data_IF_739035771478
#
_entry.id   IF_739035771478
#
_cell.length_a   1.000
_cell.length_b   1.000
_cell.length_c   1.000
_cell.angle_alpha   90.00
_cell.angle_beta   90.00
_cell.angle_gamma   90.00
#
_symmetry.space_group_name_H-M   'P 1'
#
loop_
_entity.id
_entity.type
_entity.pdbx_description
1 polymer ?
#
# COMPACT_ATOMS: atom_id res chain seq x y z
N UNK A 1 -8.39 -11.31 26.51
CA UNK A 1 -8.31 -12.68 25.61
C UNK A 1 -7.28 -12.20 24.35
N UNK A 2 -6.74 -12.33 23.77
CA UNK A 2 -6.25 -11.41 22.24
C UNK A 2 -7.48 -11.96 21.62
N UNK A 3 -7.63 -10.90 20.49
CA UNK A 3 -9.01 -10.62 19.74
C UNK A 3 -8.00 -11.08 18.01
N UNK A 4 -8.79 -11.03 17.25
CA UNK A 4 -8.84 -11.67 16.01
C UNK A 4 -9.54 -10.71 15.13
N UNK A 5 -9.61 -10.16 13.79
CA UNK A 5 -10.46 -9.82 13.52
C UNK A 5 -10.33 -9.82 11.83
N UNK A 6 -11.11 -10.68 10.96
CA UNK A 6 -11.18 -11.40 9.75
C UNK A 6 -12.46 -10.47 8.94
N UNK A 7 -11.96 -10.53 7.65
CA UNK A 7 -12.89 -10.21 6.57
C UNK A 7 -12.99 -11.05 6.00
N UNK A 8 -14.33 -11.68 5.23
CA UNK A 8 -14.55 -12.70 4.92
C UNK A 8 -16.04 -12.18 3.71
N UNK A 9 -15.85 -12.92 2.71
CA UNK A 9 -16.62 -12.83 1.41
C UNK A 9 -17.50 -14.20 1.32
N UNK A 10 -19.24 -13.75 1.83
CA UNK A 10 -20.33 -14.21 1.69
C UNK A 10 -21.10 -13.88 0.89
N UNK A 11 -22.07 -15.34 0.58
CA UNK A 11 -23.55 -15.23 -0.35
C UNK A 11 -23.84 -13.96 0.18
N UNK A 12 -24.63 -13.43 -1.73
CA UNK A 12 -25.24 -11.82 -1.20
C UNK A 12 -26.45 -11.86 -0.20
N UNK A 13 -27.30 -13.12 0.06
CA UNK A 13 -28.09 -13.02 1.37
C UNK A 13 -27.97 -13.93 2.55
N UNK A 14 -27.07 -13.62 3.20
CA UNK A 14 -26.35 -14.50 3.67
C UNK A 14 -26.32 -13.55 4.86
N UNK A 15 -26.63 -12.47 4.82
CA UNK A 15 -27.31 -11.20 6.32
C UNK A 15 -27.80 -10.19 5.75
N UNK A 16 -27.87 -9.33 7.19
CA UNK A 16 -28.95 -7.78 7.01
C UNK A 16 -27.41 -6.93 6.94
N UNK A 17 -27.42 -6.38 5.69
CA UNK A 17 -26.57 -5.56 5.56
C UNK A 17 -26.70 -4.02 6.96
N UNK A 18 -25.31 -3.83 7.64
CA UNK A 18 -25.16 -2.58 7.75
C UNK A 18 -24.81 -1.74 6.91
N UNK A 19 -24.05 -1.81 6.20
CA UNK A 19 -23.78 -0.91 4.55
C UNK A 19 -24.39 -1.11 3.12
N UNK A 20 -25.09 -0.74 2.90
CA UNK A 20 -25.56 -0.65 1.26
C UNK A 20 -25.50 0.15 0.18
N UNK A 21 -24.87 -0.07 -1.28
CA UNK A 21 -25.05 0.85 -2.07
C UNK A 21 -25.78 1.50 -2.62
N UNK A 22 -26.33 3.19 -2.30
CA UNK A 22 -27.19 3.53 -2.89
C UNK A 22 -27.59 3.37 -4.17
N UNK A 23 -27.05 2.48 -5.29
CA UNK A 23 -27.68 2.22 -6.44
C UNK A 23 -27.79 0.47 -6.43
N UNK A 24 -28.98 0.33 -7.26
CA UNK A 24 -28.90 -1.14 -7.06
C UNK A 24 -27.86 -2.16 -7.89
N UNK A 25 -27.77 -3.00 -7.62
CA UNK A 25 -26.69 -4.40 -7.22
C UNK A 25 -26.21 -5.08 -6.46
N UNK A 26 -26.56 -6.80 -6.48
CA UNK A 26 -25.44 -7.46 -5.83
C UNK A 26 -24.97 -8.23 -5.98
N UNK A 27 -23.61 -8.67 -5.67
CA UNK A 27 -22.63 -9.85 -5.70
C UNK A 27 -22.81 -10.03 -4.83
N UNK A 28 -21.75 -9.98 -3.32
CA UNK A 28 -21.81 -10.61 -2.63
C UNK A 28 -21.53 -9.48 -1.32
N UNK A 29 -21.75 -10.24 -0.08
CA UNK A 29 -21.43 -9.41 0.97
C UNK A 29 -20.60 -9.80 1.53
N UNK A 30 -19.44 -8.71 2.10
CA UNK A 30 -18.44 -8.71 3.19
C UNK A 30 -18.91 -8.38 4.56
N UNK A 31 -17.82 -9.39 5.43
CA UNK A 31 -18.49 -9.51 6.85
C UNK A 31 -16.63 -9.13 7.53
N UNK A 32 -16.93 -8.28 8.59
CA UNK A 32 -15.92 -8.36 9.18
C UNK A 32 -16.16 -8.86 10.48
N UNK A 33 -15.65 -9.86 11.16
CA UNK A 33 -15.80 -10.59 12.26
C UNK A 33 -14.97 -10.65 13.33
N UNK A 34 -14.99 -10.39 15.00
CA UNK A 34 -14.28 -10.44 15.52
C UNK A 34 -14.18 -11.77 16.01
N UNK A 35 -13.41 -12.73 16.79
CA UNK A 35 -13.03 -14.11 17.32
C UNK A 35 -12.03 -13.24 18.69
N UNK A 36 -12.36 -14.62 19.32
CA UNK A 36 -11.50 -14.34 20.68
C UNK A 36 -10.04 -15.51 20.39
N UNK A 37 -9.23 -15.25 20.61
CA UNK A 37 -8.06 -16.69 20.70
C UNK A 37 -8.16 -17.56 21.51
N UNK A 38 -7.74 -18.79 21.24
CA UNK A 38 -8.81 -20.03 22.08
C UNK A 38 -7.41 -19.97 23.30
N UNK A 39 -8.00 -19.83 24.51
CA UNK A 39 -6.97 -19.69 26.04
C UNK A 39 -6.48 -20.70 25.71
N UNK A 40 -6.53 -22.29 25.77
CA UNK A 40 -5.69 -23.03 25.65
C UNK A 40 -4.48 -23.64 24.43
N UNK A 41 -4.80 -22.79 23.57
CA UNK A 41 -4.29 -22.75 21.86
C UNK A 41 -4.08 -21.47 21.61
N UNK A 42 -2.71 -21.01 21.49
CA UNK A 42 -2.56 -19.63 21.31
C UNK A 42 -2.38 -19.39 19.63
N UNK A 43 -2.54 -20.35 18.90
CA UNK A 43 -2.20 -20.36 17.58
C UNK A 43 -3.55 -20.80 17.13
N UNK A 44 -4.89 -20.93 17.24
CA UNK A 44 -6.30 -21.29 16.97
C UNK A 44 -7.21 -20.25 17.70
N UNK A 45 -8.34 -19.88 16.94
CA UNK A 45 -9.34 -18.88 17.17
C UNK A 45 -10.52 -19.96 17.79
N UNK A 46 -10.89 -19.80 19.10
CA UNK A 46 -12.28 -20.24 20.16
C UNK A 46 -13.43 -19.80 18.59
N UNK A 47 -13.88 -20.64 17.73
CA UNK A 47 -14.80 -20.39 16.81
C UNK A 47 -16.32 -20.43 17.40
N UNK A 48 -16.85 -20.20 18.69
CA UNK A 48 -17.93 -19.97 19.13
C UNK A 48 -17.85 -18.63 19.74
N UNK A 49 -16.70 -18.22 19.32
CA UNK A 49 -16.61 -16.88 20.37
C UNK A 49 -17.31 -15.32 19.03
N UNK A 50 -17.39 -16.18 17.20
CA UNK A 50 -17.68 -15.39 16.59
C UNK A 50 -18.96 -14.40 16.63
N UNK A 51 -18.48 -12.91 16.64
CA UNK A 51 -19.23 -11.78 16.70
C UNK A 51 -18.79 -10.66 15.15
N UNK A 52 -20.13 -10.97 14.93
CA UNK A 52 -20.38 -9.81 13.34
C UNK A 52 -20.68 -8.15 14.08
N UNK A 53 -19.06 -7.25 13.28
CA UNK A 53 -19.08 -6.19 13.22
C UNK A 53 -19.81 -5.77 12.08
N UNK A 54 -19.94 -5.56 11.24
CA UNK A 54 -19.82 -4.78 9.74
C UNK A 54 -20.35 -5.95 8.80
N UNK A 55 -21.45 -5.97 8.33
CA UNK A 55 -21.75 -6.21 6.75
C UNK A 55 -21.89 -5.14 5.91
N UNK A 56 -21.78 -5.42 4.72
CA UNK A 56 -21.55 -4.40 3.88
C UNK A 56 -21.96 -5.32 2.35
N UNK A 57 -23.36 -4.88 1.50
CA UNK A 57 -23.53 -5.58 0.63
C UNK A 57 -22.98 -5.13 -0.49
N UNK A 58 -21.82 -5.43 -1.23
CA UNK A 58 -21.10 -5.28 -2.59
C UNK A 58 -21.72 -5.17 -3.18
N UNK A 59 -22.03 -4.08 -4.21
CA UNK A 59 -23.28 -4.10 -5.26
C UNK A 59 -22.46 -4.32 -6.30
N UNK A 60 -21.05 -4.82 -6.50
CA UNK A 60 -20.26 -5.72 -7.83
C UNK A 60 -19.19 -6.40 -7.33
N UNK A 61 -18.82 -7.15 -7.86
CA UNK A 61 -17.73 -8.00 -7.60
C UNK A 61 -15.94 -7.67 -7.23
N UNK A 62 -15.94 -6.54 -7.83
CA UNK A 62 -14.42 -5.65 -7.82
C UNK A 62 -14.79 -4.40 -6.95
N UNK A 63 -13.60 -3.49 -6.44
CA UNK A 63 -13.20 -2.68 -5.17
C UNK A 63 -14.66 -3.04 -4.33
N UNK A 64 -13.93 -3.91 -3.60
CA UNK A 64 -14.61 -4.08 -2.24
C UNK A 64 -13.98 -3.93 -1.09
N UNK A 65 -14.22 -4.67 0.27
CA UNK A 65 -13.67 -4.18 1.41
C UNK A 65 -12.18 -4.88 1.29
N UNK A 66 -10.91 -4.50 1.77
CA UNK A 66 -9.72 -4.88 1.44
C UNK A 66 -8.95 -5.35 3.16
N UNK A 67 -8.67 -4.33 3.56
CA UNK A 67 -8.05 -4.32 4.62
C UNK A 67 -8.28 -3.72 5.78
N UNK A 68 -7.99 -4.53 7.13
CA UNK A 68 -8.24 -3.71 8.25
C UNK A 68 -6.77 -3.79 9.25
N UNK A 69 -6.67 -2.86 10.05
CA UNK A 69 -5.52 -2.65 10.23
C UNK A 69 -6.12 -1.62 12.48
N UNK A 70 -5.22 -1.63 12.96
CA UNK A 70 -5.49 -1.39 14.27
C UNK A 70 -4.54 0.29 14.18
N UNK A 71 -5.02 1.86 14.61
CA UNK A 71 -4.27 2.91 14.48
C UNK A 71 -3.91 2.96 16.18
N UNK A 72 -2.62 3.42 16.09
CA UNK A 72 -1.68 3.60 17.13
C UNK A 72 -2.71 4.25 18.24
N UNK A 73 -3.91 4.81 17.73
CA UNK A 73 -5.21 5.45 18.37
C UNK A 73 -5.87 4.10 19.36
N UNK A 74 -5.72 2.80 18.66
CA UNK A 74 -6.23 2.27 19.53
C UNK A 74 -7.61 1.50 18.51
N UNK A 75 -8.37 2.38 17.71
CA UNK A 75 -9.22 1.89 17.27
C UNK A 75 -9.02 1.14 15.76
N UNK A 76 -10.20 0.99 15.05
CA UNK A 76 -9.61 -0.27 13.94
C UNK A 76 -10.14 0.83 12.66
N UNK A 77 -9.09 0.21 12.06
CA UNK A 77 -9.15 1.25 10.52
C UNK A 77 -10.06 0.16 9.04
N UNK A 78 -10.51 0.58 8.25
CA UNK A 78 -11.05 -0.36 7.43
C UNK A 78 -10.80 0.60 6.25
N UNK A 79 -10.30 0.47 5.16
CA UNK A 79 -10.62 0.54 3.57
C UNK A 79 -11.62 -0.43 2.66
N UNK A 80 -12.88 0.70 2.00
CA UNK A 80 -13.48 0.62 1.47
C UNK A 80 -13.40 0.63 0.05
N UNK A 81 -13.55 -0.45 -1.07
CA UNK A 81 -13.81 0.28 -2.80
C UNK A 81 -14.76 0.91 -2.67
N UNK A 82 -14.98 1.75 -3.86
CA UNK A 82 -16.11 2.51 -4.41
C UNK A 82 -17.43 1.91 -4.80
N UNK A 83 -17.36 0.61 -4.28
CA UNK A 83 -18.46 -0.66 -5.08
C UNK A 83 -18.40 -1.29 -6.49
N UNK A 84 -17.11 -0.93 -6.98
CA UNK A 84 -16.91 -1.50 -8.38
C UNK A 84 -16.75 -0.39 -9.46
N UNK A 85 -16.27 -1.17 -10.63
CA UNK A 85 -16.05 -0.20 -11.95
C UNK A 85 -17.28 0.31 -12.89
N UNK A 86 -17.74 0.89 -12.30
CA UNK A 86 -19.12 1.77 -13.04
C UNK A 86 -18.75 3.19 -12.93
N UNK A 87 -19.09 4.13 -13.43
CA UNK A 87 -19.62 5.46 -13.83
C UNK A 87 -20.70 6.06 -12.36
N UNK A 88 -21.49 4.91 -12.44
CA UNK A 88 -22.37 5.01 -11.18
C UNK A 88 -21.83 4.93 -9.60
N UNK A 89 -21.17 3.57 -9.67
CA UNK A 89 -20.31 3.74 -8.20
C UNK A 89 -19.00 4.31 -8.19
N UNK A 90 -18.78 4.91 -8.78
CA UNK A 90 -17.53 6.30 -8.59
C UNK A 90 -18.25 6.89 -8.01
N UNK A 91 -19.52 7.33 -7.91
CA UNK A 91 -19.95 8.99 -7.42
C UNK A 91 -19.97 8.07 -5.84
N UNK A 92 -20.05 7.04 -5.71
CA UNK A 92 -20.07 6.84 -4.08
C UNK A 92 -18.87 7.22 -3.23
N UNK A 93 -17.97 7.05 -3.58
CA UNK A 93 -16.56 8.49 -3.08
C UNK A 93 -16.55 9.01 -2.94
N UNK A 94 -17.72 10.31 -3.39
CA UNK A 94 -17.69 11.57 -2.96
C UNK A 94 -19.16 11.62 -2.25
N UNK A 95 -19.93 10.76 -2.17
CA UNK A 95 -21.05 10.78 -1.11
C UNK A 95 -20.90 10.46 0.35
N UNK A 96 -21.26 11.01 1.05
CA UNK A 96 -21.11 11.02 2.51
C UNK A 96 -22.11 10.20 3.06
N UNK A 97 -22.96 9.77 2.71
CA UNK A 97 -24.32 8.53 3.37
C UNK A 97 -24.11 7.35 2.81
N UNK A 98 -22.59 6.71 2.70
CA UNK A 98 -22.28 5.56 2.44
C UNK A 98 -21.00 5.01 2.39
N UNK A 99 -21.01 3.90 2.47
CA UNK A 99 -19.27 3.37 3.21
C UNK A 99 -18.52 3.33 1.73
N UNK A 100 -18.79 3.56 0.87
CA UNK A 100 -17.84 3.15 -0.77
C UNK A 100 -16.66 4.25 -1.03
N UNK A 101 -15.98 3.66 -1.29
CA UNK A 101 -14.56 4.82 -1.57
C UNK A 101 -14.13 5.43 -0.31
N UNK A 102 -14.21 4.55 1.09
CA UNK A 102 -13.65 5.69 2.06
C UNK A 102 -12.48 4.72 2.70
N UNK A 103 -11.61 5.51 4.05
CA UNK A 103 -11.29 4.98 5.23
C UNK A 103 -12.43 5.24 6.65
N UNK A 104 -12.55 4.07 6.65
CA UNK A 104 -13.34 3.90 8.01
C UNK A 104 -12.53 3.83 9.57
N UNK A 105 -12.81 4.45 10.06
CA UNK A 105 -12.71 4.49 11.63
C UNK A 105 -13.60 4.01 12.81
N UNK A 106 -13.54 2.43 13.82
CA UNK A 106 -14.42 2.35 14.68
C UNK A 106 -13.88 2.03 15.80
N UNK A 107 -14.60 1.56 16.46
CA UNK A 107 -14.31 1.62 17.57
C UNK A 107 -14.89 0.08 18.28
N UNK A 108 -14.12 -1.17 18.49
CA UNK A 108 -14.45 -1.90 18.65
C UNK A 108 -14.71 -2.41 20.10
N UNK A 109 -14.14 -1.60 21.10
CA UNK A 109 -14.06 -1.81 22.55
C UNK A 109 -15.66 -1.07 23.04
N UNK A 110 -15.93 -0.44 22.27
CA UNK A 110 -17.29 0.33 23.43
C UNK A 110 -17.05 1.52 24.27
N UNK A 111 -15.97 2.01 23.98
CA UNK A 111 -15.48 2.53 25.00
C UNK A 111 -16.52 3.82 25.49
N UNK A 112 -16.79 4.04 26.58
CA UNK A 112 -18.35 4.57 26.91
C UNK A 112 -17.89 6.31 26.75
N UNK A 113 -16.83 7.01 26.13
CA UNK A 113 -17.10 8.08 25.35
C UNK A 113 -17.64 7.97 24.28
N UNK A 114 -17.58 6.67 23.32
CA UNK A 114 -18.14 6.82 21.84
C UNK A 114 -19.04 6.89 22.30
N UNK A 115 -19.91 7.04 20.62
CA UNK A 115 -21.11 6.73 20.25
C UNK A 115 -21.43 5.45 19.61
N UNK A 116 -22.52 4.80 20.58
CA UNK A 116 -22.34 3.52 19.36
C UNK A 116 -23.23 3.56 18.48
N UNK A 117 -23.20 2.31 17.30
CA UNK A 117 -23.45 2.76 16.30
C UNK A 117 -24.37 2.13 15.94
N UNK A 118 -25.04 2.30 14.82
CA UNK A 118 -26.24 2.05 14.39
C UNK A 118 -26.74 0.32 14.94
N UNK A 119 -25.65 -0.75 14.23
CA UNK A 119 -26.31 -1.96 14.49
C UNK A 119 -25.99 -2.22 15.92
N UNK A 120 -25.04 -1.21 17.32
CA UNK A 120 -24.87 -1.62 18.36
C UNK A 120 -23.94 -2.92 18.36
N UNK A 121 -22.82 -3.06 17.52
CA UNK A 121 -21.69 -4.33 17.44
C UNK A 121 -20.20 -3.17 17.64
N UNK A 122 -20.34 -2.15 17.45
CA UNK A 122 -19.54 -1.53 17.25
C UNK A 122 -19.47 0.37 18.11
N UNK A 123 -18.88 1.04 18.30
CA UNK A 123 -18.99 2.36 18.73
C UNK A 123 -17.88 3.42 17.37
N UNK A 124 -18.57 4.74 17.47
CA UNK A 124 -17.97 5.53 17.06
C UNK A 124 -16.86 6.15 17.56
N UNK A 125 -15.96 6.79 17.29
CA UNK A 125 -14.62 7.68 18.01
C UNK A 125 -15.23 9.03 18.29
N UNK A 126 -15.00 9.35 19.45
CA UNK A 126 -15.95 10.45 19.36
C UNK A 126 -15.11 12.05 18.87
N UNK A 127 -13.85 11.75 18.50
CA UNK A 127 -13.14 12.70 17.20
C UNK A 127 -13.20 12.25 15.81
N UNK A 128 -14.02 10.83 15.23
CA UNK A 128 -14.49 10.88 14.04
C UNK A 128 -14.66 12.39 13.23
N UNK A 129 -14.18 12.51 12.41
CA UNK A 129 -14.16 13.77 11.34
C UNK A 129 -16.01 14.16 11.10
N UNK A 130 -16.65 12.89 10.88
CA UNK A 130 -18.17 13.39 10.45
C UNK A 130 -19.67 12.83 10.99
N UNK A 131 -18.86 12.91 12.24
CA UNK A 131 -19.67 12.40 13.69
C UNK A 131 -21.21 13.08 13.50
N UNK A 132 -20.81 14.14 13.66
CA UNK A 132 -21.76 15.17 13.58
C UNK A 132 -22.43 15.61 12.79
N UNK A 133 -22.01 15.40 11.33
CA UNK A 133 -22.32 15.98 9.81
C UNK A 133 -23.92 15.50 9.44
N UNK A 134 -24.51 16.32 9.29
CA UNK A 134 -26.03 15.24 9.10
C UNK A 134 -26.17 14.92 8.04
N UNK A 135 -26.58 13.88 8.04
CA UNK A 135 -26.48 12.53 6.73
C UNK A 135 -25.58 11.90 6.23
N UNK A 136 -24.24 12.19 7.10
CA UNK A 136 -23.25 11.23 6.92
C UNK A 136 -22.99 10.90 7.68
N UNK A 137 -22.30 9.61 7.04
CA UNK A 137 -21.90 8.13 7.56
C UNK A 137 -21.17 8.54 9.15
N UNK A 138 -21.14 8.54 10.34
CA UNK A 138 -20.19 8.67 11.30
C UNK A 138 -19.16 7.97 11.32
N UNK A 139 -18.65 6.86 10.45
CA UNK A 139 -17.71 5.92 10.48
C UNK A 139 -16.48 6.39 9.71
N UNK A 140 -17.04 7.25 8.87
CA UNK A 140 -16.42 8.24 7.58
C UNK A 140 -15.05 8.71 8.25
N UNK A 141 -13.57 8.15 8.28
CA UNK A 141 -12.50 8.85 8.35
C UNK A 141 -12.12 9.77 7.52
N UNK A 142 -12.22 9.28 6.10
CA UNK A 142 -11.35 10.37 4.94
C UNK A 142 -12.42 9.41 3.48
N UNK A 143 -12.21 10.04 2.93
CA UNK A 143 -13.50 9.87 1.89
C UNK A 143 -12.51 10.39 0.31
N UNK A 144 -13.44 9.60 -1.14
CA UNK A 144 -12.57 10.58 -2.30
C UNK A 144 -11.66 9.20 -2.63
N UNK A 145 -11.91 8.01 -2.39
CA UNK A 145 -10.49 6.85 -2.54
C UNK A 145 -11.77 5.78 -3.45
N UNK A 146 -11.00 5.33 -4.92
CA UNK A 146 -11.26 4.46 -5.18
C UNK A 146 -11.56 3.04 -5.43
N UNK A 147 -10.23 2.37 -5.09
CA UNK A 147 -10.32 1.33 -4.61
C UNK A 147 -8.91 0.56 -3.92
N UNK A 148 -9.21 1.66 -2.39
CA UNK A 148 -8.03 1.50 -1.39
C UNK A 148 -8.04 -0.27 -0.95
N UNK A 149 -6.32 -0.44 -1.34
CA UNK A 149 -6.07 -1.94 -1.17
C UNK A 149 -5.54 -2.18 -0.04
N UNK A 150 -3.80 -1.34 0.69
CA UNK A 150 -3.79 -1.82 1.45
C UNK A 150 -3.72 -0.72 2.18
N UNK A 151 -3.28 -0.75 3.59
CA UNK A 151 -3.25 0.54 4.05
C UNK A 151 -1.47 0.15 5.30
N UNK A 152 -1.16 1.12 5.79
CA UNK A 152 -0.14 0.78 6.91
C UNK A 152 0.35 2.24 7.96
N UNK A 153 0.21 1.99 9.23
CA UNK A 153 0.45 2.82 9.97
C UNK A 153 2.16 2.94 9.97
N UNK A 154 2.68 4.50 10.39
CA UNK A 154 3.80 4.48 10.05
C UNK A 154 4.18 4.87 12.29
N UNK A 155 4.83 3.22 12.65
CA UNK A 155 4.94 3.09 13.93
C UNK A 155 5.63 4.43 14.60
N UNK A 156 6.24 5.01 13.65
CA UNK A 156 7.45 6.17 14.08
C UNK A 156 6.53 7.76 14.89
N UNK A 157 5.68 7.37 13.58
CA UNK A 157 5.08 8.99 13.84
C UNK A 157 3.42 9.10 13.81
N UNK A 158 2.40 7.50 13.65
CA UNK A 158 1.40 7.46 13.44
C UNK A 158 0.93 8.12 11.90
N UNK A 159 1.66 8.27 11.45
CA UNK A 159 0.62 8.62 9.89
C UNK A 159 0.19 7.42 9.25
N UNK A 160 -0.65 7.58 8.77
CA UNK A 160 -1.68 6.38 7.44
C UNK A 160 -1.06 6.61 6.35
N UNK A 161 -0.75 5.51 5.65
CA UNK A 161 -0.69 5.54 4.21
C UNK A 161 -1.46 4.62 3.78
N UNK A 162 -2.36 4.67 2.56
CA UNK A 162 -3.48 3.87 2.13
C UNK A 162 -2.87 3.77 0.43
N UNK A 163 -2.58 2.57 -0.32
CA UNK A 163 -2.61 2.78 -1.54
C UNK A 163 -3.90 2.11 -2.17
N UNK A 164 -3.79 3.46 -3.04
CA UNK A 164 -5.60 3.33 -4.07
C UNK A 164 -5.23 2.85 -5.45
N UNK A 165 -5.64 2.02 -5.85
CA UNK A 165 -5.55 1.61 -7.27
C UNK A 165 -6.43 2.39 -8.50
N UNK A 166 -5.67 2.63 -8.99
CA UNK A 166 -6.24 3.44 -10.34
C UNK A 166 -7.28 3.07 -11.39
N UNK A 167 -8.36 3.90 -12.00
CA UNK A 167 -9.11 3.45 -13.22
C UNK A 167 -8.19 2.53 -14.34
N UNK A 168 -7.10 3.66 -14.76
CA UNK A 168 -6.74 3.61 -16.12
C UNK A 168 -5.42 4.27 -16.08
N UNK A 169 -4.79 5.00 -15.55
CA UNK A 169 -3.73 6.10 -16.16
C UNK A 169 -2.69 6.17 -14.85
N UNK A 170 -3.02 6.09 -13.34
CA UNK A 170 -2.35 6.70 -12.27
C UNK A 170 -3.11 5.50 -10.78
N UNK A 171 -1.88 4.88 -10.35
CA UNK A 171 -1.94 4.44 -9.00
C UNK A 171 -1.45 5.21 -8.42
N UNK A 172 -2.06 5.33 -7.05
CA UNK A 172 -1.66 6.46 -5.44
C UNK A 172 -0.95 5.92 -4.27
N UNK A 173 -0.51 6.55 -3.83
CA UNK A 173 -0.01 6.41 -2.43
C UNK A 173 -0.61 7.65 -1.61
N UNK A 174 -1.76 7.40 -0.66
CA UNK A 174 -2.00 8.62 -0.47
C UNK A 174 -1.91 8.41 1.48
N UNK A 175 -1.37 9.63 1.54
CA UNK A 175 -1.44 9.91 3.42
C UNK A 175 -2.71 10.40 4.18
N UNK A 176 -3.15 9.69 4.18
CA UNK A 176 -4.52 9.83 4.67
C UNK A 176 -5.07 10.61 6.29
N UNK A 177 -5.63 11.81 5.93
CA UNK A 177 -5.71 12.52 7.18
C UNK A 177 -7.48 12.90 7.46
N UNK A 178 -7.80 12.59 8.93
CA UNK A 178 -8.98 13.12 9.03
C UNK A 178 -9.65 13.95 8.36
N UNK A 179 -11.01 13.17 7.66
CA UNK A 179 -11.95 14.37 6.96
C UNK A 179 -11.62 14.74 5.54
N UNK A 180 -10.23 14.52 5.41
CA UNK A 180 -9.54 14.64 3.99
C UNK A 180 -10.20 14.34 2.71
N UNK A 181 -10.66 14.53 1.71
CA UNK A 181 -11.07 14.20 0.20
C UNK A 181 -10.43 13.72 -0.65
N UNK A 182 -9.60 12.62 -0.71
CA UNK A 182 -9.06 12.56 -2.13
C UNK A 182 -9.17 12.26 -3.69
N UNK A 183 -10.12 13.00 -3.99
CA UNK A 183 -10.92 13.19 -5.00
C UNK A 183 -11.61 12.40 -6.09
N UNK A 184 -10.88 11.08 -5.88
CA UNK A 184 -12.15 9.86 -6.68
C UNK A 184 -13.89 10.39 -6.62
N UNK A 185 -14.59 10.46 -7.79
CA UNK A 185 -14.11 9.95 -8.79
C UNK A 185 -13.49 11.20 -9.99
N UNK A 186 -13.54 13.07 -9.48
CA UNK A 186 -13.32 14.35 -10.22
C UNK A 186 -11.82 13.82 -10.75
N UNK A 187 -11.08 13.35 -9.76
CA UNK A 187 -9.48 13.40 -10.18
C UNK A 187 -9.17 11.23 -10.14
N UNK A 188 -8.07 11.68 -10.43
CA UNK A 188 -7.12 9.79 -10.64
C UNK A 188 -5.66 10.33 -10.47
N UNK A 189 -5.43 10.39 -9.11
CA UNK A 189 -4.06 11.23 -9.04
C UNK A 189 -4.10 12.19 -8.36
N UNK A 190 -3.08 13.35 -8.96
CA UNK A 190 -3.51 14.25 -9.20
C UNK A 190 -3.50 15.07 -10.36
N UNK A 191 -4.45 14.11 -11.24
CA UNK A 191 -5.03 14.88 -12.50
C UNK A 191 -6.32 14.65 -12.56
N UNK A 192 -7.07 15.28 -13.71
CA UNK A 192 -8.66 14.96 -13.80
C UNK A 192 -9.10 13.76 -14.23
N UNK A 193 -10.71 13.53 -14.27
CA UNK A 193 -11.01 12.86 -14.30
C UNK A 193 -12.06 12.49 -14.69
N UNK A 194 -12.47 12.40 -16.59
CA UNK A 194 -13.75 12.41 -16.72
C UNK A 194 -14.10 11.11 -17.29
N UNK A 195 -15.30 10.68 -16.36
CA UNK A 195 -15.56 8.78 -16.42
C UNK A 195 -15.93 9.12 -17.62
N UNK A 196 -16.62 10.13 -18.76
CA UNK A 196 -17.05 9.84 -20.22
C UNK A 196 -16.02 9.54 -21.25
N UNK A 197 -14.60 10.04 -20.48
CA UNK A 197 -13.34 9.67 -21.65
C UNK A 197 -12.64 8.19 -20.79
N UNK A 198 -12.26 8.68 -19.60
CA UNK A 198 -11.46 7.35 -18.71
C UNK A 198 -12.35 6.21 -18.52
N UNK A 199 -12.80 6.11 -18.47
CA UNK A 199 -13.92 5.28 -17.77
C UNK A 199 -13.50 3.88 -19.25
N UNK A 200 -13.57 3.88 -20.43
CA UNK A 200 -13.54 2.61 -21.57
C UNK A 200 -12.52 3.31 -22.51
N UNK A 201 -11.91 4.63 -22.16
CA UNK A 201 -10.81 5.18 -23.04
C UNK A 201 -9.03 4.53 -23.08
N UNK A 202 -8.34 4.98 -23.69
CA UNK A 202 -7.15 4.40 -23.54
C UNK A 202 -6.86 4.89 -22.09
N UNK A 203 -5.44 4.24 -21.60
CA UNK A 203 -4.49 4.46 -20.45
C UNK A 203 -4.24 5.92 -20.89
N UNK A 204 -3.62 6.45 -19.79
CA UNK A 204 -3.24 7.76 -19.70
C UNK A 204 -3.68 8.58 -20.43
N UNK A 205 -5.11 8.73 -20.25
CA UNK A 205 -6.14 9.55 -20.96
C UNK A 205 -6.74 11.01 -20.06
N UNK A 206 -6.13 10.93 -18.25
CA UNK A 206 -6.27 12.14 -17.72
C UNK A 206 -5.89 13.65 -18.14
N UNK A 207 -6.35 14.55 -17.36
CA UNK A 207 -5.96 15.55 -18.13
C UNK A 207 -5.47 16.60 -16.84
N UNK A 208 -4.40 17.27 -17.10
CA UNK A 208 -3.73 18.26 -15.70
C UNK A 208 -4.43 19.02 -15.02
N UNK A 209 -4.55 19.10 -13.36
CA UNK A 209 -5.64 20.07 -13.07
C UNK A 209 -4.57 21.14 -13.16
N UNK A 210 -5.14 21.99 -14.44
CA UNK A 210 -4.53 23.50 -14.50
C UNK A 210 -5.25 24.53 -14.22
N UNK A 211 -4.61 25.66 -12.77
CA UNK A 211 -5.11 26.84 -12.51
C UNK A 211 -6.05 27.55 -13.65
N UNK A 212 -7.35 27.90 -12.90
CA UNK A 212 -8.34 28.57 -14.02
C UNK A 212 -7.82 30.14 -14.17
N UNK A 213 -8.62 31.39 -14.33
CA UNK A 213 -8.72 32.61 -14.62
C UNK A 213 -8.17 32.96 -13.18
N UNK A 214 -8.62 32.32 -12.11
CA UNK A 214 -8.51 32.78 -10.54
C UNK A 214 -6.47 32.30 -10.03
N UNK A 215 -6.63 31.71 -10.85
CA UNK A 215 -5.70 30.38 -10.20
C UNK A 215 -5.42 29.74 -9.61
N UNK A 216 -6.43 29.44 -9.29
CA UNK A 216 -7.15 27.82 -8.49
C UNK A 216 -7.47 26.53 -9.53
N UNK A 217 -7.03 25.41 -8.76
CA UNK A 217 -7.46 24.15 -9.34
C UNK A 217 -7.99 23.87 -8.69
N UNK A 218 -8.99 22.58 -9.77
CA UNK A 218 -10.09 21.74 -9.21
C UNK A 218 -9.69 21.68 -7.52
N UNK A 219 -8.51 20.98 -7.55
CA UNK A 219 -8.03 20.29 -6.24
C UNK A 219 -8.57 21.96 -5.12
N UNK A 220 -8.14 22.56 -5.41
CA UNK A 220 -8.20 24.02 -4.68
C UNK A 220 -9.44 24.79 -4.51
N UNK A 221 -10.20 24.43 -5.46
CA UNK A 221 -11.96 25.09 -5.09
C UNK A 221 -12.51 23.99 -4.58
N UNK A 222 -12.31 22.67 -4.61
CA UNK A 222 -13.22 21.89 -3.98
C UNK A 222 -12.90 20.95 -2.60
N UNK A 223 -11.13 21.48 -2.38
CA UNK A 223 -10.75 21.11 -1.29
C UNK A 223 -10.19 19.39 -1.01
N UNK A 224 -9.70 18.95 -2.53
CA UNK A 224 -8.97 17.75 -2.57
C UNK A 224 -7.94 17.71 -2.48
N UNK A 225 -7.62 16.26 -2.23
CA UNK A 225 -5.94 16.43 -1.10
C UNK A 225 -5.57 15.44 -2.30
N UNK A 226 -4.26 15.74 -3.04
CA UNK A 226 -3.24 15.33 -4.16
C UNK A 226 -2.78 14.44 -3.06
N UNK A 227 -2.34 12.83 -3.79
CA UNK A 227 -1.41 11.63 -3.15
C UNK A 227 -0.32 12.24 -3.26
N UNK A 228 0.30 11.19 -1.69
CA UNK A 228 1.82 11.74 -1.73
C UNK A 228 2.62 11.55 -2.62
N UNK A 229 2.38 10.25 -3.29
CA UNK A 229 2.96 9.91 -4.65
C UNK A 229 2.11 9.28 -5.75
N UNK A 230 2.24 8.96 -6.97
CA UNK A 230 1.86 8.49 -7.67
C UNK A 230 2.62 7.84 -8.87
N UNK A 231 2.30 6.80 -9.58
CA UNK A 231 2.99 6.67 -10.74
C UNK A 231 2.17 6.27 -11.93
N UNK A 232 2.16 6.39 -12.90
CA UNK A 232 1.41 5.86 -14.95
C UNK A 232 1.42 4.19 -14.64
N UNK A 233 0.00 4.42 -15.52
CA UNK A 233 -0.16 2.64 -15.73
C UNK A 233 0.82 2.18 -16.46
N UNK A 234 1.68 2.76 -16.93
CA UNK A 234 3.04 2.25 -17.72
C UNK A 234 4.05 1.29 -17.14
N UNK A 235 4.15 2.24 -16.30
CA UNK A 235 5.27 1.92 -15.01
C UNK A 235 4.83 0.79 -14.02
N UNK A 236 3.47 1.00 -13.71
CA UNK A 236 2.62 -0.35 -12.42
C UNK A 236 1.24 -0.30 -12.95
N UNK A 237 0.54 -1.18 -12.30
CA UNK A 237 -1.03 -1.09 -12.73
C UNK A 237 -2.11 -1.65 -11.67
N UNK A 238 -1.66 -2.08 -10.58
CA UNK A 238 -2.32 -2.62 -9.27
C UNK A 238 -1.37 -2.20 -8.17
N UNK A 239 -1.26 -0.83 -7.61
CA UNK A 239 -0.27 -0.91 -6.49
C UNK A 239 -0.76 -1.99 -5.38
N UNK A 240 0.12 -2.65 -4.51
CA UNK A 240 -0.57 -3.29 -3.64
C UNK A 240 -0.18 -2.91 -2.03
N UNK A 241 0.54 -1.35 -1.74
CA UNK A 241 1.12 -0.66 -0.79
C UNK A 241 2.25 -1.70 -0.36
N UNK A 242 2.16 -0.75 1.06
CA UNK A 242 3.76 -1.35 1.88
C UNK A 242 3.90 -0.59 2.94
N UNK A 243 5.09 -0.69 3.66
CA UNK A 243 5.58 -0.27 4.79
C UNK A 243 6.68 0.97 5.13
N UNK A 244 6.36 1.62 5.88
CA UNK A 244 7.55 2.76 6.31
C UNK A 244 8.88 1.96 6.85
N UNK A 245 10.21 1.94 6.74
CA UNK A 245 11.04 0.79 6.67
C UNK A 245 11.34 1.70 8.17
N UNK A 246 11.09 1.29 9.23
CA UNK A 246 11.98 1.89 10.62
C UNK A 246 12.63 0.73 11.55
N UNK A 247 13.49 1.27 12.03
CA UNK A 247 14.78 0.62 12.60
C UNK A 247 15.31 -0.62 11.84
N UNK A 248 15.69 -0.19 10.68
CA UNK A 248 16.12 -1.28 9.20
C UNK A 248 17.57 -1.31 9.15
N UNK A 249 18.22 -1.28 7.97
CA UNK A 249 19.23 -0.96 7.84
C UNK A 249 19.04 0.63 7.41
N UNK A 250 20.16 1.34 7.96
CA UNK A 250 20.16 2.79 7.65
C UNK A 250 19.85 3.27 6.29
N UNK A 251 20.50 2.95 5.10
CA UNK A 251 20.30 2.93 3.61
C UNK A 251 18.59 3.04 3.01
N UNK A 252 17.87 2.44 3.83
CA UNK A 252 15.96 2.56 3.61
C UNK A 252 15.27 3.18 4.46
N UNK A 253 15.91 3.86 5.99
CA UNK A 253 15.50 4.15 7.17
C UNK A 253 14.47 5.63 6.30
N UNK A 254 13.05 5.41 6.77
CA UNK A 254 12.01 6.44 6.42
C UNK A 254 11.35 6.54 5.30
N UNK A 255 12.44 5.43 4.28
CA UNK A 255 11.49 4.96 3.15
C UNK A 255 10.45 4.74 3.25
N UNK A 256 8.98 4.54 2.73
CA UNK A 256 7.76 3.60 2.31
C UNK A 256 8.05 2.49 0.74
N UNK A 257 8.07 1.85 1.28
CA UNK A 257 8.67 0.64 -0.15
C UNK A 257 7.05 -0.10 0.28
N UNK A 258 7.00 -0.03 -0.96
CA UNK A 258 5.85 -0.38 -1.93
C UNK A 258 5.71 -1.56 -3.05
N UNK A 259 4.83 -2.08 -3.52
CA UNK A 259 4.72 -3.08 -4.35
C UNK A 259 3.66 -2.98 -5.50
N UNK A 260 3.50 -3.41 -6.77
CA UNK A 260 2.75 -3.65 -7.73
C UNK A 260 2.70 -4.93 -8.07
N UNK A 261 1.16 -5.18 -7.85
CA UNK A 261 0.65 -6.63 -8.22
C UNK A 261 1.08 -7.40 -9.97
N UNK A 262 0.84 -6.40 -11.32
CA UNK A 262 0.64 -6.67 -12.17
C UNK A 262 2.16 -6.96 -13.14
N UNK A 263 3.44 -6.15 -12.39
CA UNK A 263 4.33 -6.02 -12.67
C UNK A 263 5.46 -6.53 -12.18
N UNK A 264 5.36 -6.76 -10.73
CA UNK A 264 5.84 -7.51 -9.45
C UNK A 264 7.15 -6.51 -9.26
N UNK A 265 6.80 -5.60 -9.70
CA UNK A 265 8.01 -4.25 -8.92
C UNK A 265 7.84 -3.94 -7.54
N UNK A 266 9.25 -3.17 -7.19
CA UNK A 266 9.21 -2.50 -6.15
C UNK A 266 9.25 -1.56 -6.28
N UNK A 267 8.84 -0.41 -5.42
CA UNK A 267 9.13 1.39 -5.45
C UNK A 267 9.15 1.49 -4.07
N UNK A 268 10.10 2.95 -3.96
CA UNK A 268 10.37 3.74 -2.81
C UNK A 268 10.20 5.34 -2.75
N UNK A 269 9.17 5.49 -1.88
CA UNK A 269 9.56 7.11 -1.81
C UNK A 269 9.79 7.68 0.03
N UNK A 270 10.64 8.60 0.00
CA UNK A 270 10.52 8.69 1.50
C UNK A 270 9.40 9.53 1.88
N UNK A 271 9.17 8.77 2.88
CA UNK A 271 7.45 8.87 3.87
C UNK A 271 7.26 10.75 4.08
N UNK A 272 8.25 11.33 4.47
CA UNK A 272 8.10 12.91 4.90
C UNK A 272 8.03 13.75 3.89
N UNK A 273 8.05 13.26 2.48
CA UNK A 273 8.10 13.79 1.10
C UNK A 273 6.81 14.69 1.57
N UNK A 274 6.68 15.90 0.67
CA UNK A 274 5.79 16.75 0.31
C UNK A 274 4.57 16.22 -0.99
N UNK A 275 3.74 16.13 -1.07
CA UNK A 275 2.61 15.56 -2.34
C UNK A 275 3.01 15.72 -3.30
N UNK A 276 2.82 14.47 -4.30
CA UNK A 276 3.18 14.19 -5.58
C UNK A 276 2.86 15.49 -6.61
N UNK A 277 2.09 16.45 -6.44
CA UNK A 277 1.71 17.83 -7.39
C UNK A 277 3.11 18.79 -7.00
N UNK A 278 4.13 18.44 -6.00
CA UNK A 278 5.09 18.93 -5.59
C UNK A 278 6.51 18.16 -6.40
N UNK A 279 7.19 18.52 -7.63
CA UNK A 279 8.12 18.02 -8.42
C UNK A 279 8.78 17.56 -7.22
N UNK A 280 8.85 17.33 -5.85
CA UNK A 280 9.91 17.31 -5.10
C UNK A 280 9.86 15.83 -4.23
N UNK A 281 8.99 15.11 -5.04
CA UNK A 281 9.17 13.56 -4.36
C UNK A 281 8.86 12.66 -5.37
N UNK A 282 9.67 12.04 -5.79
CA UNK A 282 10.16 11.21 -6.79
C UNK A 282 9.68 9.93 -6.36
N UNK A 283 8.54 8.92 -7.03
CA UNK A 283 8.84 7.52 -6.71
C UNK A 283 10.02 6.56 -7.36
N UNK A 284 10.93 6.18 -6.75
CA UNK A 284 12.03 6.06 -7.55
C UNK A 284 11.82 3.76 -7.50
N UNK A 285 12.41 3.33 -8.37
CA UNK A 285 12.24 1.59 -8.58
C UNK A 285 13.79 1.51 -7.58
N UNK A 286 12.55 0.06 -6.41
CA UNK A 286 13.50 0.05 -5.26
C UNK A 286 14.06 -1.17 -5.58
N UNK A 287 15.42 -1.44 -5.81
CA UNK A 287 15.67 -2.37 -7.01
C UNK A 287 16.60 -3.45 -5.70
N UNK A 288 16.42 -4.71 -5.00
CA UNK A 288 16.96 -5.54 -4.09
C UNK A 288 18.05 -6.30 -5.73
N UNK A 289 19.00 -6.66 -4.96
CA UNK A 289 20.31 -6.93 -5.34
C UNK A 289 20.05 -8.21 -5.30
N UNK A 290 21.14 -8.91 -6.84
CA UNK A 290 20.43 -10.16 -7.61
C UNK A 290 20.90 -11.21 -6.55
N UNK A 291 21.87 -11.60 -5.52
CA UNK A 291 22.35 -12.52 -4.85
C UNK A 291 21.20 -13.29 -4.43
N UNK A 292 19.94 -12.82 -4.11
CA UNK A 292 18.87 -13.62 -3.21
C UNK A 292 18.06 -14.04 -4.70
N UNK A 293 16.86 -14.72 -3.86
CA UNK A 293 15.69 -15.24 -5.30
C UNK A 293 15.10 -14.00 -6.01
N UNK A 294 14.63 -14.16 -7.66
CA UNK A 294 14.41 -12.57 -8.06
C UNK A 294 13.22 -12.87 -7.54
N UNK A 295 12.53 -11.20 -7.39
CA UNK A 295 11.33 -10.87 -7.25
C UNK A 295 10.56 -11.82 -7.95
N UNK A 296 8.89 -12.19 -6.92
CA UNK A 296 8.17 -12.94 -7.54
C UNK A 296 7.29 -11.67 -8.73
N UNK A 297 6.70 -12.50 -9.61
CA UNK A 297 6.11 -12.35 -10.94
C UNK A 297 4.45 -11.00 -10.48
N UNK A 298 4.18 -11.23 -9.33
CA UNK A 298 3.26 -10.46 -8.71
C UNK A 298 3.60 -10.47 -7.17
N UNK A 299 3.52 -9.01 -6.79
CA UNK A 299 3.88 -8.83 -5.09
C UNK A 299 1.97 -8.91 -5.06
N UNK A 300 1.86 -9.41 -3.96
CA UNK A 300 0.64 -9.47 -3.37
C UNK A 300 0.33 -8.57 -2.10
N UNK A 301 1.44 -8.51 -1.45
CA UNK A 301 1.07 -7.50 -0.17
C UNK A 301 2.67 -7.60 0.55
N UNK A 302 2.70 -6.35 0.86
CA UNK A 302 4.15 -6.43 1.69
C UNK A 302 3.63 -6.07 2.79
N UNK A 303 5.12 -6.88 4.04
CA UNK A 303 4.17 -6.73 5.34
C UNK A 303 5.33 -6.58 6.39
N UNK A 304 4.92 -6.10 7.82
CA UNK A 304 6.10 -6.19 8.76
C UNK A 304 5.94 -7.23 10.03
N UNK A 305 7.33 -7.22 10.37
CA UNK A 305 7.29 -8.40 11.82
C UNK A 305 7.01 -7.11 12.95
N UNK A 306 7.03 -7.98 14.11
CA UNK A 306 7.61 -7.53 15.58
C UNK A 306 9.04 -6.41 15.19
N UNK A 307 10.20 -6.92 14.99
CA UNK A 307 10.92 -6.43 15.01
C UNK A 307 11.30 -5.53 13.76
N UNK A 308 10.20 -5.04 12.92
CA UNK A 308 10.48 -4.34 11.94
C UNK A 308 10.93 -4.43 10.73
N UNK A 309 11.35 -5.84 10.49
CA UNK A 309 11.51 -6.13 9.29
C UNK A 309 10.42 -6.28 8.08
N UNK A 310 10.77 -5.81 7.18
CA UNK A 310 9.99 -5.84 5.94
C UNK A 310 9.92 -7.26 4.61
N UNK A 311 8.61 -7.46 4.80
CA UNK A 311 8.36 -8.93 4.05
C UNK A 311 7.87 -8.34 2.70
N UNK A 312 7.60 -9.22 1.39
CA UNK A 312 7.15 -9.15 0.55
C UNK A 312 6.33 -10.96 0.28
N UNK A 313 5.19 -10.76 0.01
CA UNK A 313 4.41 -11.64 -0.30
C UNK A 313 3.78 -11.66 -1.78
N UNK A 314 4.33 -12.97 -2.46
CA UNK A 314 3.88 -12.52 -3.93
C UNK A 314 4.33 -14.12 -4.84
N UNK A 315 4.27 -14.17 -5.79
CA UNK A 315 4.11 -15.73 -6.55
C UNK A 315 4.17 -15.57 -8.41
N UNK A 316 3.80 -16.34 -8.79
CA UNK A 316 3.90 -16.39 -10.18
C UNK A 316 2.39 -15.85 -10.48
N UNK A 317 2.13 -15.52 -12.07
CA UNK A 317 0.84 -14.73 -12.25
C UNK A 317 -0.05 -16.15 -12.49
N UNK A 318 -0.21 -17.13 -11.95
CA UNK A 318 -0.77 -18.47 -12.01
C UNK A 318 -1.66 -18.01 -10.76
N UNK A 319 -1.00 -18.05 -9.93
CA UNK A 319 -1.48 -17.88 -8.30
C UNK A 319 -1.43 -18.89 -7.29
N UNK A 320 -0.41 -19.92 -8.36
CA UNK A 320 -0.09 -20.93 -7.33
C UNK A 320 1.38 -20.32 -6.65
N UNK A 321 1.51 -21.46 -5.68
CA UNK A 321 3.13 -21.56 -4.57
C UNK A 321 3.16 -20.57 -4.75
N UNK A 322 2.72 -19.31 -3.47
CA UNK A 322 3.23 -18.24 -2.93
C UNK A 322 4.19 -17.93 -2.60
N UNK A 323 5.66 -17.09 -2.23
CA UNK A 323 6.49 -17.04 -1.74
C UNK A 323 5.96 -16.14 -0.80
N UNK A 324 6.89 -16.06 0.59
CA UNK A 324 7.34 -14.75 1.38
C UNK A 324 8.48 -14.55 1.63
N UNK A 325 9.35 -13.25 0.84
CA UNK A 325 11.02 -13.06 0.99
C UNK A 325 10.60 -11.98 1.81
N UNK A 326 12.17 -12.02 2.85
CA UNK A 326 12.67 -10.98 3.67
C UNK A 326 13.23 -9.67 2.98
N UNK A 327 13.14 -8.77 3.46
CA UNK A 327 14.01 -7.42 2.51
C UNK A 327 15.23 -7.50 3.66
N UNK A 328 16.80 -7.83 3.17
CA UNK A 328 17.64 -7.90 4.51
C UNK A 328 18.76 -6.88 3.72
N UNK A 329 19.63 -6.44 4.10
CA UNK A 329 20.70 -5.76 3.67
C UNK A 329 21.57 -7.10 3.10
N UNK A 330 21.97 -7.00 1.94
CA UNK A 330 23.40 -7.75 1.19
C UNK A 330 24.30 -7.90 1.89
N UNK A 331 24.41 -9.20 2.21
CA UNK A 331 25.96 -9.89 3.33
C UNK A 331 26.99 -8.66 1.73
N UNK A 332 27.97 -7.93 2.39
CA UNK A 332 29.02 -7.60 1.49
C UNK A 332 29.47 -8.32 1.11
N UNK A 333 29.87 -9.23 -0.32
CA UNK A 333 30.93 -10.02 -0.52
C UNK A 333 32.15 -9.49 0.19
N UNK A 334 32.41 -10.83 1.00
CA UNK A 334 33.79 -11.39 1.68
C UNK A 334 34.95 -10.18 0.55
N UNK A 335 35.51 -9.54 1.51
CA UNK A 335 36.54 -8.34 1.24
C UNK A 335 37.31 -9.50 0.19
N UNK A 336 37.27 -8.73 -1.47
CA UNK A 336 38.47 -9.25 -2.15
C UNK A 336 39.62 -9.68 -1.62
N UNK A 337 39.71 -10.64 -1.79
CA UNK A 337 41.29 -10.87 -1.40
C UNK A 337 42.35 -10.30 -1.70
N UNK A 338 43.46 -9.63 -1.51
CA UNK A 338 44.63 -8.87 -2.29
C UNK A 338 44.74 -9.32 -3.67
N UNK A 339 43.94 -8.69 -4.87
CA UNK A 339 44.29 -9.12 -6.30
C UNK A 339 43.45 -9.79 -6.98
N UNK A 340 42.03 -10.35 -5.94
CA UNK A 340 40.99 -10.45 -6.12
C UNK A 340 40.19 -9.67 -7.25
N UNK A 341 40.09 -8.99 -8.16
CA UNK A 341 39.28 -7.74 -8.43
C UNK A 341 38.28 -7.74 -9.08
N UNK A 342 38.22 -9.02 -9.62
CA UNK A 342 36.27 -9.69 -10.42
C UNK A 342 35.57 -10.04 -9.51
N UNK A 343 36.18 -10.10 -7.97
CA UNK A 343 35.47 -10.76 -6.83
C UNK A 343 35.14 -12.41 -7.12
N UNK A 344 35.75 -13.16 -8.02
CA UNK A 344 35.42 -14.18 -8.00
C UNK A 344 36.06 -15.57 -7.10
N UNK A 345 36.86 -14.72 -6.19
CA UNK A 345 37.37 -15.75 -5.00
C UNK A 345 38.54 -16.12 -5.69
N UNK A 346 39.01 -16.57 -6.63
CA UNK A 346 40.39 -16.70 -7.49
C UNK A 346 41.12 -15.39 -7.89
N UNK A 347 42.72 -15.23 -7.26
CA UNK A 347 43.62 -14.28 -8.12
C UNK A 347 43.75 -15.10 -9.66
N UNK A 348 43.89 -14.59 -10.78
CA UNK A 348 43.24 -14.90 -11.85
C UNK A 348 44.03 -13.79 -13.06
N UNK A 349 44.06 -14.80 -14.48
CA UNK A 349 44.00 -13.82 -15.29
C UNK A 349 43.30 -13.47 -16.13
N UNK A 350 41.83 -13.06 -15.16
CA UNK A 350 40.78 -12.55 -15.40
C UNK A 350 41.01 -10.64 -14.13
N UNK A 351 41.90 -10.88 -13.37
CA UNK A 351 41.96 -10.08 -12.64
C UNK A 351 42.81 -9.09 -13.19
N UNK A 352 44.31 -9.73 -13.87
CA UNK A 352 44.99 -9.39 -14.26
C UNK A 352 44.48 -8.40 -16.03
N UNK A 353 43.41 -8.75 -16.28
CA UNK A 353 42.46 -8.40 -17.40
C UNK A 353 42.08 -6.93 -17.15
N UNK A 354 41.48 -7.46 -16.16
CA UNK A 354 40.91 -6.12 -15.25
C UNK A 354 41.92 -4.62 -15.12
N UNK A 355 42.96 -5.03 -15.03
CA UNK A 355 44.17 -4.47 -14.54
C UNK A 355 44.80 -3.69 -15.87
N UNK A 356 45.11 -4.47 -16.64
CA UNK A 356 45.07 -4.30 -18.37
C UNK A 356 44.53 -3.45 -18.99
N UNK A 357 43.38 -3.57 -18.82
CA UNK A 357 41.54 -3.33 -19.73
C UNK A 357 41.86 -1.52 -19.16
N UNK A 358 42.03 -1.24 -18.01
CA UNK A 358 42.33 -0.23 -17.25
C UNK A 358 43.77 0.76 -17.47
N UNK A 359 44.40 0.40 -18.29
CA UNK A 359 45.50 1.71 -18.37
C UNK A 359 45.61 2.89 -19.15
N UNK A 360 45.06 3.66 -18.27
CA UNK A 360 45.03 5.02 -18.31
C UNK A 360 43.92 6.14 -17.71
N UNK A 361 43.25 5.40 -17.31
CA UNK A 361 42.03 6.26 -16.23
C UNK A 361 42.58 6.82 -14.93
N UNK A 362 41.79 7.87 -14.56
CA UNK A 362 42.34 9.09 -13.06
C UNK A 362 41.44 8.22 -12.27
N UNK A 363 41.34 7.44 -11.58
CA UNK A 363 41.13 6.48 -10.59
C UNK A 363 41.78 5.23 -9.92
N UNK A 364 42.96 5.49 -9.80
CA UNK A 364 43.22 4.61 -8.61
C UNK A 364 44.41 3.58 -8.78
N UNK A 365 45.22 3.56 -8.67
CA UNK A 365 46.32 2.70 -8.77
C UNK A 365 46.76 1.87 -7.51
N UNK A 366 45.99 0.41 -7.26
CA UNK A 366 46.56 0.11 -6.21
C UNK A 366 46.43 -1.79 -6.65
N UNK A 367 46.90 -2.73 -7.27
CA UNK A 367 48.64 -2.63 -6.78
C UNK A 367 48.86 -4.39 -7.76
N UNK A 368 49.45 -3.88 -9.42
CA UNK A 368 50.09 -4.83 -10.08
C UNK A 368 50.94 -5.81 -9.16
N UNK A 369 51.61 -5.44 -8.29
CA UNK A 369 52.34 -6.85 -7.84
C UNK A 369 51.21 -6.98 -6.21
N UNK A 370 50.11 -6.76 -6.19
CA UNK A 370 49.18 -7.32 -5.80
C UNK A 370 48.64 -8.75 -6.30
N UNK A 371 48.30 -8.51 -7.35
CA UNK A 371 48.11 -9.42 -8.33
C UNK A 371 48.78 -10.44 -8.41
N UNK A 372 50.35 -10.48 -9.30
CA UNK A 372 51.30 -11.21 -9.21
C UNK A 372 51.68 -12.12 -7.61
N UNK A 373 51.66 -11.04 -6.51
CA UNK A 373 51.63 -11.72 -5.59
C UNK A 373 50.78 -12.92 -4.97
N UNK A 374 49.63 -12.88 -5.43
CA UNK A 374 48.76 -13.53 -5.11
C UNK A 374 48.18 -14.80 -6.41
N UNK A 375 48.99 -14.57 -7.10
CA UNK A 375 48.53 -15.03 -8.59
C UNK A 375 48.18 -16.73 -8.63
N UNK A 376 47.17 -17.26 -8.47
CA UNK A 376 46.28 -18.92 -8.03
C UNK A 376 45.94 -19.29 -6.78
N UNK A 377 46.24 -17.85 -5.90
CA UNK A 377 45.19 -17.95 -4.44
C UNK A 377 43.58 -18.04 -5.04
N UNK A 378 43.25 -19.15 -3.72
CA UNK A 378 41.54 -19.06 -3.73
C UNK A 378 41.46 -18.61 -2.16
N UNK A 379 40.41 -18.43 -1.87
CA UNK A 379 39.84 -17.32 -0.83
C UNK A 379 38.57 -17.75 0.04
N UNK A 380 38.89 -18.41 1.05
CA UNK A 380 38.12 -18.85 1.79
C UNK A 380 36.53 -17.86 2.19
#
# INVERSE_FOLDING_TARGET
HRRLYTVTSEFSNSGTPTFTAPQTGQSHQDVVYEWLVDANDPNTVDTSTRRELIRTRQPRVDHNLNQLAFGPDGYLYIVMGDGGNTVASSEHAQQLDNAFGKVLRIDVDMLPANTPSANNQYAIPADNPFLNTPGALPEIFAYGLRNPYRLAFDDATGALYVSDVGQRSVEAINRITPGANYGWNLKEGSFLYDPAINFSGPRNSVLPDLPDANGETLADREGLTDPLAEYDHLEGRSVTGGHVARDTHPAIEGLYIFGDFIFGRLFAIDADAPPARSAAAPVTEFTIDTDGPPLPQRIYSIGRDEQGHIYILGGPASGADGVVLRIAAATAPPAPCPGDYNADSVVDFADLSLILNGFGDEYGFEDLSTVLANFGATCE
#
